data_IF_150581113226
#
_entry.id   IF_150581113226
#
_cell.length_a   1.000
_cell.length_b   1.000
_cell.length_c   1.000
_cell.angle_alpha   90.00
_cell.angle_beta   90.00
_cell.angle_gamma   90.00
#
_symmetry.space_group_name_H-M   'P 1'
#
loop_
_entity.id
_entity.type
_entity.pdbx_description
1 polymer ?
#
# COMPACT_ATOMS: atom_id res chain seq x y z
N UNK A 1 8.33 -17.41 7.11
CA UNK A 1 9.09 -15.91 7.32
C UNK A 1 8.32 -14.88 7.47
N UNK A 2 8.45 -13.28 8.63
CA UNK A 2 7.85 -12.51 8.88
C UNK A 2 7.60 -11.54 8.13
N UNK A 3 8.01 -11.48 7.14
CA UNK A 3 8.41 -10.26 5.87
C UNK A 3 7.05 -9.67 5.43
N UNK A 4 7.13 -8.34 5.16
CA UNK A 4 5.67 -7.71 4.64
C UNK A 4 6.04 -6.95 3.50
N UNK A 5 4.99 -6.58 2.66
CA UNK A 5 4.83 -6.31 1.32
C UNK A 5 4.88 -4.84 1.61
N UNK A 6 5.62 -3.88 1.50
CA UNK A 6 5.25 -2.36 1.55
C UNK A 6 4.77 -1.95 -0.09
N UNK A 7 3.69 -1.62 -0.94
CA UNK A 7 3.95 -1.00 -1.84
C UNK A 7 3.93 0.44 -1.74
N UNK A 8 4.96 0.87 -2.93
CA UNK A 8 5.54 2.09 -2.68
C UNK A 8 4.64 2.94 -3.58
N UNK A 9 4.86 4.44 -2.83
CA UNK A 9 4.28 5.63 -3.64
C UNK A 9 4.90 6.18 -5.14
N UNK A 10 4.68 6.79 -5.76
CA UNK A 10 4.83 7.07 -7.16
C UNK A 10 6.93 7.78 -7.13
N UNK A 11 6.83 8.35 -5.70
CA UNK A 11 8.12 8.70 -5.80
C UNK A 11 9.13 7.72 -5.12
N UNK A 12 9.22 6.59 -5.61
CA UNK A 12 9.75 5.06 -5.00
C UNK A 12 11.50 5.41 -3.88
N UNK A 13 12.27 6.29 -4.89
CA UNK A 13 13.52 6.15 -3.74
C UNK A 13 12.96 7.31 -2.16
N UNK A 14 12.39 8.28 -2.58
CA UNK A 14 11.71 9.28 -1.44
C UNK A 14 11.38 8.36 -0.34
N UNK A 15 10.55 7.19 -0.71
CA UNK A 15 9.64 6.54 -0.12
C UNK A 15 10.20 5.05 0.32
N UNK A 16 11.45 4.74 -0.62
CA UNK A 16 12.20 3.72 0.49
C UNK A 16 13.13 4.56 0.95
N UNK A 17 13.51 6.17 1.32
CA UNK A 17 14.49 6.35 2.16
C UNK A 17 13.62 6.66 3.48
N UNK A 18 12.34 7.33 3.30
CA UNK A 18 11.36 7.32 4.62
C UNK A 18 11.23 6.02 5.45
N UNK A 19 10.72 4.79 4.43
CA UNK A 19 10.54 3.83 4.98
C UNK A 19 11.95 2.94 5.72
N UNK A 20 13.39 3.43 5.36
CA UNK A 20 14.21 3.01 5.70
C UNK A 20 14.76 3.49 7.23
N UNK A 21 14.41 4.92 7.44
CA UNK A 21 14.78 5.61 7.86
C UNK A 21 13.54 5.26 9.47
N UNK A 22 12.18 5.53 9.38
CA UNK A 22 11.53 4.58 10.44
C UNK A 22 12.01 3.64 10.99
N UNK A 23 12.02 2.68 9.84
CA UNK A 23 12.56 1.08 10.47
C UNK A 23 14.19 1.15 11.20
N UNK A 24 14.93 2.17 11.11
CA UNK A 24 15.77 2.46 11.58
C UNK A 24 15.75 3.51 12.99
N UNK A 25 15.04 4.30 12.95
CA UNK A 25 14.81 5.08 14.17
C UNK A 25 13.72 4.64 14.83
N UNK A 26 12.42 4.02 14.34
CA UNK A 26 11.48 4.33 15.59
C UNK A 26 11.09 2.88 16.26
N UNK A 27 9.96 2.46 17.00
CA UNK A 27 9.57 1.45 17.20
C UNK A 27 9.74 0.13 16.75
N UNK A 28 9.31 0.39 15.09
CA UNK A 28 9.06 -0.34 13.72
C UNK A 28 10.46 -0.75 13.89
N UNK A 29 11.37 -1.63 14.22
CA UNK A 29 12.48 -1.45 14.08
C UNK A 29 13.06 -3.21 13.17
N UNK A 30 13.48 -2.43 12.35
CA UNK A 30 14.01 -3.78 11.01
C UNK A 30 14.80 -3.14 9.69
N UNK A 31 14.30 -3.93 8.66
CA UNK A 31 15.35 -3.70 7.54
C UNK A 31 14.31 -4.17 6.31
N UNK A 32 15.04 -3.62 4.86
CA UNK A 32 14.35 -3.60 3.87
C UNK A 32 15.55 -4.98 3.00
N UNK A 33 14.43 -6.26 2.87
CA UNK A 33 15.03 -7.08 2.46
C UNK A 33 15.62 -6.99 0.81
N UNK A 34 14.85 -6.83 0.04
CA UNK A 34 14.64 -6.76 -1.27
C UNK A 34 13.38 -5.60 -2.12
N UNK A 35 13.73 -4.90 -3.05
CA UNK A 35 12.87 -3.95 -2.98
C UNK A 35 12.70 -4.00 -5.14
N UNK A 36 12.09 -3.39 -5.56
CA UNK A 36 11.94 -2.77 -6.92
C UNK A 36 11.29 -1.20 -7.37
N UNK A 37 11.00 -0.54 -7.87
CA UNK A 37 10.28 0.80 -7.97
C UNK A 37 9.17 0.68 -7.46
N UNK A 38 8.11 -0.42 -7.36
CA UNK A 38 6.97 -0.57 -7.07
C UNK A 38 6.75 -0.98 -5.29
N UNK A 39 8.03 -2.04 -5.33
CA UNK A 39 7.39 -2.57 -3.88
C UNK A 39 9.01 -2.65 -2.86
N UNK A 40 8.60 -2.33 -1.96
CA UNK A 40 9.66 -2.93 -0.95
C UNK A 40 9.21 -4.24 0.21
N UNK A 41 10.53 -5.31 0.40
CA UNK A 41 10.05 -6.27 1.21
C UNK A 41 11.10 -5.99 2.49
N UNK A 42 10.07 -6.02 3.63
CA UNK A 42 10.80 -5.27 5.11
C UNK A 42 10.12 -6.67 6.18
N UNK A 43 11.68 -6.88 6.53
CA UNK A 43 11.66 -7.77 7.41
C UNK A 43 11.74 -7.21 8.25
N UNK A 44 10.90 -7.00 9.87
CA UNK A 44 10.95 -6.68 10.92
C UNK A 44 11.96 -7.33 12.58
N UNK A 45 12.32 -7.01 13.33
CA UNK A 45 13.22 -7.62 14.13
C UNK A 45 12.34 -8.09 15.29
N UNK A 46 10.93 -7.82 15.57
CA UNK A 46 10.44 -8.45 16.26
C UNK A 46 8.51 -8.12 16.46
N UNK A 47 8.38 -7.68 15.58
CA UNK A 47 6.97 -6.97 15.29
C UNK A 47 5.93 -8.39 14.91
N UNK A 48 6.01 -8.91 14.90
CA UNK A 48 5.78 -10.67 14.44
C UNK A 48 5.31 -11.31 15.60
N UNK A 49 5.88 -10.95 16.71
CA UNK A 49 5.82 -11.57 18.02
C UNK A 49 4.54 -10.85 19.06
N UNK A 50 4.02 -9.54 18.75
CA UNK A 50 3.34 -8.68 19.10
C UNK A 50 1.58 -9.35 18.40
N UNK A 51 0.54 -9.70 19.41
CA UNK A 51 -0.60 -10.45 18.99
C UNK A 51 -1.58 -9.37 18.31
N UNK A 52 -1.11 -8.10 18.33
CA UNK A 52 -1.52 -7.22 18.38
C UNK A 52 -0.68 -6.10 16.87
N UNK A 53 -0.04 -7.18 16.27
CA UNK A 53 0.75 -6.50 15.17
C UNK A 53 -0.04 -5.87 14.13
N UNK A 54 -1.12 -6.41 13.62
CA UNK A 54 -1.91 -5.61 12.64
C UNK A 54 -2.47 -4.11 13.33
N UNK A 55 -2.75 -3.98 14.27
CA UNK A 55 -3.06 -2.33 14.58
C UNK A 55 -1.74 -1.61 14.57
N UNK A 56 -0.75 -1.93 14.89
CA UNK A 56 0.85 -1.47 14.94
C UNK A 56 1.05 -1.42 13.38
N UNK A 57 0.43 -2.28 12.49
CA UNK A 57 1.24 -1.95 11.32
C UNK A 57 -0.06 -0.85 10.56
N UNK A 58 -1.14 -1.24 10.79
CA UNK A 58 -1.71 0.32 10.84
C UNK A 58 -1.50 1.10 11.07
N UNK A 59 -0.63 1.38 12.60
CA UNK A 59 -0.18 3.11 13.03
C UNK A 59 0.93 3.13 12.19
N UNK A 60 1.68 2.46 11.32
CA UNK A 60 2.84 2.74 10.24
C UNK A 60 2.59 2.94 9.49
N UNK A 61 1.12 2.59 8.82
CA UNK A 61 0.80 3.32 7.79
C UNK A 61 0.41 4.08 7.74
N UNK A 62 -1.07 4.60 8.97
CA UNK A 62 -1.12 6.11 9.25
C UNK A 62 0.12 7.09 9.38
N UNK A 63 1.46 6.55 9.55
CA UNK A 63 2.76 7.86 9.66
C UNK A 63 3.17 7.89 7.98
N UNK A 64 3.59 6.64 7.73
CA UNK A 64 4.22 6.83 6.45
C UNK A 64 3.35 8.03 5.31
N UNK A 65 4.01 8.60 4.63
CA UNK A 65 3.28 9.46 3.50
C UNK A 65 3.99 8.69 2.51
N UNK A 66 4.84 7.89 2.09
CA UNK A 66 5.56 7.04 0.58
C UNK A 66 4.84 5.93 0.50
N UNK A 67 4.33 5.05 1.72
CA UNK A 67 3.73 3.79 0.81
C UNK A 67 2.03 4.09 0.51
N UNK A 68 2.02 3.33 -0.24
CA UNK A 68 0.62 2.70 -0.32
C UNK A 68 -0.24 2.04 0.36
N UNK A 69 0.38 0.74 0.76
CA UNK A 69 0.06 0.01 1.16
C UNK A 69 1.22 -1.15 1.58
N UNK A 70 0.43 -2.02 3.25
CA UNK A 70 1.16 -2.91 3.70
C UNK A 70 0.39 -4.34 3.94
N UNK A 71 0.71 -5.24 2.93
CA UNK A 71 0.72 -6.07 2.97
C UNK A 71 1.43 -7.48 3.56
N UNK A 72 0.84 -8.59 3.86
CA UNK A 72 1.74 -10.09 4.65
C UNK A 72 1.74 -11.30 3.49
N UNK A 73 3.23 -11.18 3.35
CA UNK A 73 4.23 -12.42 2.45
C UNK A 73 3.66 -13.28 3.02
N UNK A 74 2.99 -14.30 1.98
CA UNK A 74 2.77 -16.09 2.14
C UNK A 74 3.62 -16.88 1.65
N UNK A 75 3.94 -16.18 0.13
CA UNK A 75 5.00 -17.36 -0.50
C UNK A 75 6.15 -16.01 -1.58
N UNK A 76 6.70 -17.09 -1.94
CA UNK A 76 7.64 -16.58 -3.11
C UNK A 76 7.67 -17.42 -4.37
N UNK A 77 7.53 -16.86 -5.23
CA UNK A 77 7.91 -17.35 -7.00
C UNK A 77 9.40 -16.98 -7.49
N UNK A 78 10.18 -17.97 -7.89
CA UNK A 78 11.58 -17.46 -8.41
C UNK A 78 11.21 -16.95 -9.28
N UNK A 79 11.71 -15.43 -10.25
CA UNK A 79 11.54 -15.26 -11.20
C UNK A 79 11.59 -16.22 -12.71
N UNK A 80 12.59 -16.74 -12.62
CA UNK A 80 13.26 -17.83 -13.92
C UNK A 80 11.68 -18.73 -13.70
N UNK A 81 10.78 -18.93 -12.53
CA UNK A 81 10.13 -20.16 -12.93
C UNK A 81 8.73 -19.13 -13.49
N UNK A 82 8.43 -17.76 -13.28
CA UNK A 82 7.51 -17.10 -14.10
C UNK A 82 7.61 -17.00 -15.45
N UNK A 83 9.29 -16.54 -16.07
CA UNK A 83 9.47 -16.45 -17.06
C UNK A 83 9.42 -17.70 -18.00
N UNK A 84 9.46 -18.82 -17.18
CA UNK A 84 9.56 -20.23 -17.65
C UNK A 84 7.98 -20.64 -17.82
N UNK A 85 6.97 -19.84 -16.88
CA UNK A 85 5.72 -20.37 -17.05
C UNK A 85 4.99 -19.42 -17.56
N UNK A 86 5.61 -17.79 -18.00
CA UNK A 86 4.76 -17.00 -18.86
C UNK A 86 6.24 -16.40 -19.65
N UNK A 87 6.43 -17.25 -20.95
CA UNK A 87 7.72 -16.56 -22.04
C UNK A 87 6.88 -15.58 -22.78
N UNK A 88 7.79 -14.23 -22.99
CA UNK A 88 7.34 -13.89 -24.37
C UNK A 88 6.95 -14.26 -25.72
N UNK A 89 7.30 -15.57 -25.73
CA UNK A 89 7.62 -16.39 -26.52
C UNK A 89 7.02 -17.87 -26.08
N UNK A 90 6.13 -18.93 -26.60
CA UNK A 90 6.15 -20.01 -26.53
C UNK A 90 6.72 -21.12 -27.25
N UNK A 91 7.84 -21.83 -26.91
CA UNK A 91 8.24 -22.69 -27.45
C UNK A 91 8.20 -24.11 -27.48
N UNK A 92 7.95 -24.00 -26.22
CA UNK A 92 7.41 -25.95 -25.86
C UNK A 92 6.29 -25.68 -24.70
N UNK A 93 5.25 -25.54 -25.76
CA UNK A 93 3.72 -25.62 -24.42
C UNK A 93 3.61 -26.59 -23.32
N UNK A 94 4.55 -27.79 -23.65
CA UNK A 94 4.46 -29.00 -22.54
C UNK A 94 5.04 -28.32 -21.78
N UNK A 95 6.14 -27.90 -21.57
CA UNK A 95 7.43 -27.04 -20.37
C UNK A 95 6.96 -26.44 -20.12
N UNK A 96 5.70 -25.16 -20.35
CA UNK A 96 5.03 -24.15 -20.08
C UNK A 96 3.99 -24.46 -18.85
N UNK A 97 3.45 -25.67 -19.44
CA UNK A 97 2.06 -26.20 -18.60
C UNK A 97 2.56 -26.83 -17.18
N UNK A 98 3.77 -27.52 -17.41
CA UNK A 98 4.53 -28.11 -16.23
C UNK A 98 5.00 -26.88 -15.27
N UNK A 99 5.58 -26.23 -15.30
CA UNK A 99 5.95 -24.85 -14.41
C UNK A 99 4.67 -24.16 -13.81
N UNK A 100 3.81 -23.92 -14.86
CA UNK A 100 2.33 -23.33 -14.33
C UNK A 100 1.84 -24.67 -13.54
N UNK A 101 2.03 -25.68 -13.36
CA UNK A 101 0.96 -26.14 -12.32
C UNK A 101 1.91 -26.26 -11.21
N UNK A 102 3.21 -26.04 -11.09
CA UNK A 102 4.13 -25.67 -9.78
C UNK A 102 3.66 -24.18 -9.23
N UNK A 103 3.39 -23.16 -9.93
CA UNK A 103 2.29 -21.98 -9.77
C UNK A 103 1.61 -22.37 -8.92
N UNK A 104 0.57 -23.38 -9.97
CA UNK A 104 -0.54 -23.25 -8.89
C UNK A 104 -0.80 -24.40 -7.41
N UNK A 105 0.34 -24.83 -7.60
CA UNK A 105 0.25 -25.76 -6.26
C UNK A 105 0.93 -24.94 -4.94
N UNK A 106 2.02 -23.64 -5.73
CA UNK A 106 1.87 -22.52 -3.98
C UNK A 106 0.80 -21.71 -4.19
N UNK A 107 0.07 -21.46 -5.27
CA UNK A 107 -1.51 -21.16 -4.66
C UNK A 107 -2.15 -21.76 -3.93
N UNK A 108 -2.52 -22.37 -4.13
CA UNK A 108 -3.79 -23.54 -3.55
C UNK A 108 -2.82 -23.57 -2.25
N UNK A 109 -1.98 -23.31 -1.62
CA UNK A 109 -1.22 -23.17 -0.23
C UNK A 109 -1.30 -21.99 0.18
N UNK A 110 -1.22 -21.12 -0.62
CA UNK A 110 -1.37 -19.55 0.04
C UNK A 110 -2.78 -19.15 -0.33
N UNK A 111 -3.41 -20.04 -0.68
CA UNK A 111 -5.22 -19.09 -0.71
C UNK A 111 -5.72 -19.90 0.38
N UNK A 112 -4.77 -21.27 1.09
CA UNK A 112 -5.51 -21.68 2.45
C UNK A 112 -4.79 -21.24 3.34
N UNK A 113 -4.26 -20.25 3.34
CA UNK A 113 -3.41 -19.62 4.73
C UNK A 113 -4.51 -18.17 4.85
N UNK A 114 -4.59 -17.50 3.25
CA UNK A 114 -5.04 -15.90 3.17
C UNK A 114 -6.84 -16.66 3.94
N UNK A 115 -7.37 -17.22 3.22
CA UNK A 115 -9.01 -18.01 3.65
C UNK A 115 -8.68 -18.66 4.48
N UNK A 116 -8.62 -18.62 5.85
CA UNK A 116 -9.03 -19.58 7.13
C UNK A 116 -10.13 -21.03 7.06
N UNK A 117 -11.38 -20.01 6.65
CA UNK A 117 -12.66 -20.27 6.52
C UNK A 117 -12.55 -20.58 4.72
N UNK A 118 -12.98 -21.38 4.39
CA UNK A 118 -13.35 -21.32 2.61
C UNK A 118 -14.61 -22.86 2.45
N UNK A 119 -15.05 -23.51 3.20
CA UNK A 119 -15.81 -23.96 3.25
C UNK A 119 -17.81 -23.34 3.64
N UNK A 120 -18.52 -23.02 2.15
CA UNK A 120 -19.29 -23.00 2.20
C UNK A 120 -19.86 -21.20 2.61
N UNK A 121 -18.53 -20.89 2.25
CA UNK A 121 -17.75 -19.06 2.23
C UNK A 121 -18.33 -18.41 1.04
N UNK A 122 -18.82 -16.66 1.51
CA UNK A 122 -18.53 -16.49 -0.19
C UNK A 122 -17.67 -15.31 -0.02
N UNK A 123 -16.90 -15.93 -1.38
CA UNK A 123 -15.15 -15.42 -1.05
C UNK A 123 -15.26 -14.16 -2.00
N UNK A 124 -14.93 -13.14 -2.47
CA UNK A 124 -14.35 -11.61 -2.98
C UNK A 124 -13.14 -11.89 -3.04
N UNK A 125 -12.41 -11.52 -4.51
CA UNK A 125 -11.14 -11.63 -3.88
C UNK A 125 -10.54 -9.98 -5.11
N UNK A 126 -9.64 -9.53 -5.03
CA UNK A 126 -8.95 -8.94 -6.31
C UNK A 126 -7.91 -9.44 -6.80
N UNK A 127 -6.84 -8.84 -7.46
CA UNK A 127 -5.30 -9.42 -7.98
C UNK A 127 -4.97 -8.26 -8.15
N UNK A 128 -3.79 -8.14 -8.00
CA UNK A 128 -2.67 -6.80 -8.20
C UNK A 128 -1.33 -7.18 -8.54
N UNK A 129 -1.02 -6.70 -9.37
CA UNK A 129 0.44 -7.07 -10.50
C UNK A 129 1.32 -5.91 -9.97
N UNK A 130 2.07 -5.57 -9.09
CA UNK A 130 3.11 -4.37 -8.98
C UNK A 130 4.52 -5.17 -9.67
N UNK A 131 4.48 -4.65 -10.84
CA UNK A 131 5.92 -5.06 -11.44
C UNK A 131 7.62 -4.77 -11.28
N UNK A 132 8.25 -4.96 -12.09
CA UNK A 132 9.78 -4.32 -11.59
C UNK A 132 9.74 -2.63 -11.81
N UNK A 133 8.98 -2.86 -13.48
CA UNK A 133 9.07 -1.32 -13.60
C UNK A 133 7.49 -1.59 -14.52
N UNK A 134 6.24 -0.58 -14.52
CA UNK A 134 5.42 -0.19 -15.49
C UNK A 134 5.37 -0.15 -16.80
N UNK A 135 6.49 0.60 -17.17
CA UNK A 135 7.13 0.66 -18.82
C UNK A 135 7.25 -0.68 -19.31
N UNK A 136 7.77 -1.50 -18.77
CA UNK A 136 8.55 -3.00 -19.56
C UNK A 136 7.71 -3.86 -20.30
N UNK A 137 8.09 -4.16 -21.17
CA UNK A 137 7.45 -5.08 -22.53
C UNK A 137 6.58 -6.15 -21.76
N UNK A 138 6.96 -6.67 -20.51
CA UNK A 138 7.26 -7.61 -20.27
C UNK A 138 5.89 -7.76 -19.18
N UNK A 139 5.64 -6.14 -18.64
CA UNK A 139 4.41 -6.04 -18.04
C UNK A 139 3.17 -6.19 -18.82
N UNK A 140 3.07 -5.08 -19.89
CA UNK A 140 2.23 -5.03 -20.97
C UNK A 140 1.86 -5.82 -21.60
N UNK A 141 2.85 -6.95 -22.17
CA UNK A 141 2.14 -8.20 -22.88
C UNK A 141 2.37 -9.05 -22.55
N UNK A 142 2.87 -9.31 -21.11
CA UNK A 142 2.40 -10.72 -20.28
C UNK A 142 1.96 -10.79 -19.40
N UNK A 143 2.69 -10.04 -18.27
CA UNK A 143 1.78 -9.91 -16.74
C UNK A 143 0.48 -9.62 -16.93
N UNK A 144 -0.26 -8.48 -17.75
CA UNK A 144 -1.55 -7.95 -18.02
C UNK A 144 -2.53 -8.77 -18.99
N UNK A 145 -1.82 -9.43 -20.32
CA UNK A 145 -3.10 -10.13 -20.91
C UNK A 145 -2.62 -11.44 -20.37
N UNK A 146 -1.99 -11.71 -20.06
CA UNK A 146 -2.28 -13.27 -20.02
C UNK A 146 -1.67 -13.87 -18.38
N UNK A 147 -0.88 -13.28 -17.62
CA UNK A 147 -0.68 -13.66 -16.23
C UNK A 147 -1.94 -13.41 -15.46
N UNK A 148 -2.13 -11.94 -15.49
CA UNK A 148 -3.58 -11.51 -14.64
C UNK A 148 -4.83 -12.43 -14.85
N UNK A 149 -5.06 -12.79 -16.20
CA UNK A 149 -6.05 -13.85 -16.53
C UNK A 149 -5.85 -15.13 -16.15
N UNK A 150 -4.78 -15.60 -16.02
CA UNK A 150 -4.57 -17.16 -15.66
C UNK A 150 -4.75 -16.79 -14.53
N UNK A 151 -3.83 -16.28 -13.21
CA UNK A 151 -4.46 -15.76 -11.93
C UNK A 151 -5.73 -15.42 -11.43
N UNK A 152 -6.88 -14.84 -11.97
CA UNK A 152 -8.16 -14.65 -12.10
C UNK A 152 -8.68 -15.92 -11.65
N UNK A 153 -8.58 -16.89 -13.32
CA UNK A 153 -9.00 -18.04 -13.72
C UNK A 153 -8.99 -19.09 -12.31
N UNK A 154 -7.65 -19.48 -12.38
CA UNK A 154 -7.03 -20.71 -11.90
C UNK A 154 -7.40 -20.36 -10.03
N UNK A 155 -6.93 -19.21 -9.59
CA UNK A 155 -7.53 -18.87 -8.11
C UNK A 155 -9.14 -19.11 -7.86
N UNK A 156 -10.23 -18.56 -9.01
CA UNK A 156 -11.37 -19.03 -8.63
C UNK A 156 -11.92 -20.65 -8.81
N UNK A 157 -10.90 -21.70 -9.73
CA UNK A 157 -10.85 -22.85 -9.88
C UNK A 157 -10.34 -23.13 -8.66
N UNK A 158 -9.32 -23.04 -8.20
CA UNK A 158 -8.86 -23.96 -6.51
C UNK A 158 -9.64 -23.65 -5.34
N UNK A 159 -10.74 -22.61 -5.85
CA UNK A 159 -11.30 -21.66 -4.59
C UNK A 159 -12.58 -23.15 -4.72
N UNK A 160 -13.27 -22.98 -5.71
CA UNK A 160 -14.45 -23.84 -6.16
C UNK A 160 -14.56 -25.27 -5.60
N UNK A 161 -12.90 -26.00 -5.89
CA UNK A 161 -12.22 -27.10 -5.41
C UNK A 161 -12.20 -27.31 -4.25
N UNK A 162 -12.42 -26.07 -3.69
CA UNK A 162 -12.30 -26.23 -1.65
C UNK A 162 -13.83 -25.81 -0.93
N UNK A 163 -14.79 -26.58 -1.75
CA UNK A 163 -16.62 -26.31 -1.70
C UNK A 163 -16.62 -24.79 -1.42
N UNK A 164 -16.11 -23.86 -1.63
CA UNK A 164 -16.42 -22.24 -1.52
C UNK A 164 -18.11 -22.04 -2.26
N UNK A 165 -19.02 -21.65 -1.22
CA UNK A 165 -20.24 -21.27 -1.86
C UNK A 165 -20.54 -20.71 -3.08
N UNK A 166 -19.28 -19.64 -3.22
CA UNK A 166 -19.62 -18.46 -4.12
C UNK A 166 -18.10 -17.76 -4.17
N UNK A 167 -17.13 -17.67 -5.10
CA UNK A 167 -16.22 -16.98 -5.52
C UNK A 167 -16.34 -16.22 -6.76
N UNK A 168 -16.28 -14.88 -6.56
CA UNK A 168 -16.27 -13.63 -7.63
C UNK A 168 -14.54 -13.05 -7.33
N UNK A 169 -14.57 -11.85 -8.17
CA UNK A 169 -13.01 -11.15 -8.58
C UNK A 169 -13.66 -10.16 -8.81
N UNK A 170 -12.53 -9.17 -8.25
CA UNK A 170 -12.29 -7.72 -8.84
C UNK A 170 -12.61 -8.03 -11.02
N UNK A 171 -13.46 -7.59 -11.71
CA UNK A 171 -12.75 -7.49 -12.96
C UNK A 171 -12.64 -6.30 -13.63
N UNK A 172 -11.23 -5.80 -13.55
CA UNK A 172 -10.67 -4.71 -14.52
C UNK A 172 -11.33 -4.17 -15.78
N UNK A 173 -11.51 -3.22 -15.90
CA UNK A 173 -12.21 -2.45 -17.55
C UNK A 173 -10.94 -3.33 -18.34
N UNK A 174 -11.93 -4.40 -19.92
CA UNK A 174 -11.11 -4.64 -20.77
C UNK A 174 -10.22 -3.91 -21.12
N UNK A 175 -10.42 -2.60 -21.89
CA UNK A 175 -9.79 -1.84 -22.66
C UNK A 175 -8.40 -1.47 -22.23
N UNK A 176 -8.25 -1.74 -20.39
CA UNK A 176 -7.09 -1.29 -20.09
C UNK A 176 -6.41 -2.95 -19.93
N UNK A 177 -6.36 -3.50 -20.02
CA UNK A 177 -6.08 -5.09 -19.90
C UNK A 177 -5.56 -5.35 -21.91
N UNK A 178 -6.61 -4.68 -22.98
CA UNK A 178 -5.66 -5.00 -24.40
C UNK A 178 -5.35 -4.33 -24.50
N UNK A 179 -5.36 -2.79 -23.90
CA UNK A 179 -4.13 -2.07 -23.70
C UNK A 179 -2.34 -2.26 -23.20
N UNK A 180 -2.86 -3.05 -22.13
CA UNK A 180 -1.72 -3.19 -21.44
C UNK A 180 -1.00 -2.47 -20.66
N UNK A 181 -2.37 -1.07 -20.24
CA UNK A 181 -2.20 -0.07 -19.13
C UNK A 181 -3.27 -0.15 -17.87
N UNK A 182 -2.54 -0.77 -17.19
CA UNK A 182 -3.29 -1.61 -16.11
C UNK A 182 -2.65 -0.66 -14.68
N UNK A 183 -3.29 0.08 -13.97
CA UNK A 183 -2.93 0.65 -12.55
C UNK A 183 -3.67 -0.50 -11.64
N UNK A 184 -2.84 -1.45 -11.08
CA UNK A 184 -3.23 -2.17 -9.53
C UNK A 184 -4.16 -1.50 -9.04
N UNK A 185 -5.21 -1.86 -7.90
CA UNK A 185 -6.24 -1.35 -7.56
C UNK A 185 -5.76 -0.65 -6.35
N UNK A 186 -6.56 0.57 -6.27
CA UNK A 186 -6.04 1.56 -5.69
C UNK A 186 -6.67 1.55 -4.24
N UNK A 187 -6.31 2.24 -2.94
CA UNK A 187 -6.64 1.99 -1.65
C UNK A 187 -8.08 2.35 -1.75
N UNK A 188 -8.66 3.63 -2.13
CA UNK A 188 -9.85 4.09 -2.11
C UNK A 188 -11.08 2.44 -2.52
N UNK A 189 -10.53 1.84 -3.66
CA UNK A 189 -10.97 0.36 -3.77
C UNK A 189 -10.96 -0.66 -3.07
N UNK A 190 -9.67 -0.50 -2.36
CA UNK A 190 -9.71 -1.50 -0.79
C UNK A 190 -10.77 -1.11 0.26
N UNK A 191 -10.73 -0.22 0.52
CA UNK A 191 -11.86 0.62 1.16
C UNK A 191 -13.55 0.51 0.92
N UNK A 192 -13.71 0.64 -0.18
CA UNK A 192 -14.88 0.69 -0.59
C UNK A 192 -15.30 -0.77 -1.33
N UNK A 193 -14.45 -1.89 -1.63
CA UNK A 193 -14.74 -3.47 -1.51
C UNK A 193 -14.61 -4.07 -0.12
N UNK A 194 -14.16 -3.47 0.73
CA UNK A 194 -13.78 -3.93 2.03
C UNK A 194 -13.04 -5.63 1.68
N UNK A 195 -11.76 -5.32 1.10
CA UNK A 195 -10.77 -6.37 0.65
C UNK A 195 -9.94 -6.35 1.83
N UNK A 196 -10.20 -6.41 2.99
CA UNK A 196 -9.38 -6.09 4.24
C UNK A 196 -10.10 -7.26 5.31
N UNK A 197 -10.98 -7.47 4.73
CA UNK A 197 -12.42 -8.38 5.53
C UNK A 197 -11.69 -9.68 5.34
N UNK A 198 -12.12 -10.97 6.27
CA UNK A 198 -11.87 -12.41 6.40
C UNK A 198 -12.00 -13.11 5.45
N UNK A 199 -13.36 -12.89 4.94
CA UNK A 199 -13.74 -13.16 3.03
C UNK A 199 -13.53 -12.70 1.85
N UNK A 200 -12.79 -12.08 2.31
CA UNK A 200 -12.38 -10.59 1.31
C UNK A 200 -10.59 -10.80 1.02
N UNK A 201 -10.03 -10.55 -0.15
CA UNK A 201 -8.67 -10.43 -0.36
C UNK A 201 -7.94 -9.47 -1.55
N UNK A 202 -7.58 -8.15 -1.41
CA UNK A 202 -6.45 -7.91 -2.62
C UNK A 202 -5.30 -9.23 -2.36
N UNK A 203 -4.79 -9.77 -3.03
CA UNK A 203 -3.88 -10.76 -3.19
C UNK A 203 -2.90 -10.32 -4.09
N UNK A 204 -1.38 -9.50 -3.95
CA UNK A 204 -0.67 -8.96 -4.49
C UNK A 204 0.13 -9.85 -4.88
N UNK A 205 0.82 -9.39 -6.33
CA UNK A 205 1.82 -9.70 -7.05
C UNK A 205 2.77 -9.06 -7.07
N UNK A 206 3.98 -9.12 -6.29
CA UNK A 206 4.83 -7.96 -6.30
C UNK A 206 6.39 -8.49 -6.32
N UNK A 207 6.34 -7.73 -8.14
CA UNK A 207 8.27 -8.53 -8.29
C UNK A 207 9.08 -7.74 -7.96
N UNK A 208 9.98 -8.39 -7.91
CA UNK A 208 11.67 -7.68 -7.98
C UNK A 208 12.58 -8.56 -8.61
N UNK A 209 13.61 -7.93 -8.57
CA UNK A 209 14.87 -9.20 -9.60
C UNK A 209 14.93 -10.09 -9.12
N UNK A 210 15.00 -10.88 -8.12
CA UNK A 210 14.97 -12.07 -7.66
C UNK A 210 13.55 -12.98 -7.97
N UNK A 211 12.48 -12.20 -7.68
CA UNK A 211 11.31 -13.09 -7.97
C UNK A 211 9.88 -12.02 -7.68
N UNK A 212 8.71 -12.62 -7.36
CA UNK A 212 7.55 -12.74 -6.97
C UNK A 212 6.85 -12.78 -6.11
N UNK A 213 6.54 -12.36 -5.33
CA UNK A 213 6.04 -12.30 -3.50
C UNK A 213 4.76 -12.26 -3.41
N UNK A 214 3.80 -13.51 -2.91
CA UNK A 214 2.58 -13.35 -3.21
C UNK A 214 1.95 -12.85 -1.57
N UNK A 215 1.33 -11.67 -1.63
CA UNK A 215 1.13 -11.27 -0.26
C UNK A 215 -0.61 -10.83 -0.24
N UNK A 216 -1.49 -11.26 1.45
CA UNK A 216 -2.42 -10.18 1.47
C UNK A 216 -2.37 -9.02 1.96
N UNK A 217 -3.07 -7.78 1.27
CA UNK A 217 -3.12 -6.31 2.08
C UNK A 217 -3.85 -6.75 3.15
N UNK A 218 -3.03 -5.80 4.32
CA UNK A 218 -3.44 -5.64 5.68
C UNK A 218 -3.69 -4.24 5.95
N UNK A 219 -3.15 -3.35 5.46
CA UNK A 219 -3.89 -2.07 5.80
C UNK A 219 -3.26 -0.89 4.41
N UNK A 220 -4.10 0.10 4.35
CA UNK A 220 -3.33 0.63 3.58
C UNK A 220 -3.97 2.40 3.07
N UNK A 221 -2.99 3.68 2.86
CA UNK A 221 -3.09 4.71 3.42
C UNK A 221 -4.88 4.81 2.71
N UNK A 222 -5.32 5.96 3.83
CA UNK A 222 -6.93 6.34 2.93
C UNK A 222 -6.22 7.78 2.64
N UNK A 223 -6.46 7.82 0.81
CA UNK A 223 -6.26 9.15 0.73
C UNK A 223 -7.73 9.98 0.27
N UNK A 224 -8.58 9.27 0.80
CA UNK A 224 -10.32 10.05 0.39
C UNK A 224 -9.66 11.10 1.70
N UNK A 225 -9.48 10.61 3.04
CA UNK A 225 -9.29 11.03 4.25
C UNK A 225 -8.02 12.61 3.81
N UNK A 226 -7.02 12.03 3.24
CA UNK A 226 -6.04 13.06 3.13
C UNK A 226 -6.59 14.15 2.00
N UNK A 227 -7.03 13.72 1.48
CA UNK A 227 -7.99 14.85 0.37
C UNK A 227 -8.62 15.47 0.74
N UNK A 228 -9.91 15.32 1.69
CA UNK A 228 -10.38 15.78 2.46
C UNK A 228 -10.13 16.57 2.99
N UNK A 229 -8.57 16.59 3.78
CA UNK A 229 -7.87 18.24 5.14
C UNK A 229 -7.31 18.58 3.98
N UNK A 230 -6.93 18.07 2.49
CA UNK A 230 -6.36 19.24 1.63
C UNK A 230 -7.18 20.31 0.86
N UNK A 231 -8.10 19.62 0.33
CA UNK A 231 -9.00 20.14 -0.60
C UNK A 231 -10.29 20.89 0.15
N UNK A 232 -10.55 20.20 1.39
CA UNK A 232 -11.97 20.93 1.68
C UNK A 232 -12.12 21.66 2.96
N UNK A 233 -10.79 22.12 3.48
CA UNK A 233 -10.37 23.48 4.27
C UNK A 233 -10.53 24.48 3.78
N UNK A 234 -11.57 25.35 4.55
CA UNK A 234 -11.53 26.56 4.00
C UNK A 234 -11.22 27.50 3.81
N UNK A 235 -9.77 27.55 3.89
CA UNK A 235 -8.89 28.62 3.42
C UNK A 235 -7.59 27.56 2.35
N UNK A 236 -7.57 27.60 1.27
CA UNK A 236 -6.93 26.49 0.57
C UNK A 236 -6.34 27.34 -0.67
N UNK A 237 -4.65 26.94 -0.91
CA UNK A 237 -4.42 28.36 -2.27
C UNK A 237 -3.47 26.93 -2.57
N UNK A 238 -3.60 26.86 -4.13
CA UNK A 238 -3.46 25.61 -5.00
C UNK A 238 -1.76 26.09 -5.33
N UNK A 239 -1.24 27.41 -5.60
CA UNK A 239 0.11 27.63 -6.20
C UNK A 239 1.40 27.23 -5.34
N UNK A 240 0.78 27.15 -3.71
CA UNK A 240 2.33 27.23 -2.65
C UNK A 240 1.87 26.65 -1.85
N UNK A 241 1.09 25.30 -2.15
CA UNK A 241 0.60 24.24 -1.39
C UNK A 241 1.74 22.99 -1.26
N UNK A 242 2.20 22.31 -0.23
CA UNK A 242 2.97 21.33 -0.37
C UNK A 242 2.04 20.05 -0.45
N UNK A 243 2.12 18.69 -1.05
CA UNK A 243 1.01 17.76 -0.86
C UNK A 243 0.86 17.05 0.97
N UNK A 244 -0.20 16.85 1.00
CA UNK A 244 0.13 15.74 2.32
C UNK A 244 1.02 14.89 2.53
N UNK A 245 1.30 14.35 1.43
CA UNK A 245 2.42 12.80 1.43
C UNK A 245 3.49 13.36 1.98
N UNK A 246 4.32 14.65 1.23
CA UNK A 246 5.40 15.14 1.50
C UNK A 246 5.32 15.74 2.60
N UNK A 247 4.57 16.19 3.40
CA UNK A 247 4.89 17.00 4.65
C UNK A 247 4.45 15.66 5.82
N UNK A 248 4.07 14.41 5.53
CA UNK A 248 4.45 13.68 6.24
C UNK A 248 5.67 12.77 6.04
N UNK A 249 6.01 12.76 5.14
CA UNK A 249 7.67 12.10 5.25
C UNK A 249 8.42 13.42 5.20
N UNK A 250 8.56 14.26 5.74
CA UNK A 250 9.10 15.42 6.38
C UNK A 250 9.41 15.02 7.95
N UNK A 251 8.08 15.09 8.44
CA UNK A 251 8.05 14.59 9.63
C UNK A 251 9.02 13.36 10.16
N UNK A 252 8.25 12.51 9.28
CA UNK A 252 9.38 10.81 9.38
C UNK A 252 10.62 11.28 9.54
N UNK A 253 11.63 12.20 8.98
CA UNK A 253 12.69 12.77 8.78
C UNK A 253 13.34 13.50 9.83
N UNK A 254 12.48 13.80 10.51
CA UNK A 254 13.03 14.78 11.89
C UNK A 254 13.43 13.71 13.10
N UNK A 255 13.26 12.77 12.77
CA UNK A 255 13.07 11.20 13.40
C UNK A 255 12.33 11.21 14.99
N UNK A 256 11.20 11.99 14.85
CA UNK A 256 11.11 12.09 16.70
C UNK A 256 9.26 11.50 16.24
N UNK A 257 9.96 10.24 16.82
CA UNK A 257 8.85 9.02 16.64
C UNK A 257 8.12 8.93 18.08
N UNK A 258 8.79 9.56 18.96
CA UNK A 258 8.16 8.99 20.49
C UNK A 258 7.97 10.28 21.23
N UNK A 259 6.81 10.09 21.85
CA UNK A 259 6.05 11.32 22.65
C UNK A 259 5.88 12.47 21.69
N UNK A 260 5.37 12.27 20.44
CA UNK A 260 5.11 13.75 19.44
C UNK A 260 4.16 14.49 20.16
N UNK A 261 3.18 14.21 21.07
CA UNK A 261 2.38 15.11 21.82
C UNK A 261 3.36 16.01 23.00
N UNK A 262 4.37 15.91 22.93
CA UNK A 262 5.62 16.64 23.57
C UNK A 262 6.43 17.40 22.87
N UNK A 263 6.87 17.24 21.66
CA UNK A 263 7.48 17.80 20.68
C UNK A 263 6.70 18.69 19.67
N UNK A 264 7.85 19.72 19.57
CA UNK A 264 7.15 21.25 18.81
C UNK A 264 7.56 21.05 17.43
N UNK A 265 6.80 21.53 16.55
CA UNK A 265 7.16 21.94 14.77
C UNK A 265 6.43 23.52 15.01
N UNK A 266 7.56 23.81 14.44
CA UNK A 266 7.48 25.58 14.11
C UNK A 266 7.22 25.36 12.48
N UNK A 267 6.72 26.30 11.88
CA UNK A 267 6.63 26.70 10.19
C UNK A 267 6.77 27.95 10.12
N UNK A 268 7.83 28.53 10.26
CA UNK A 268 8.25 30.11 10.23
C UNK A 268 7.22 30.22 8.71
N UNK A 269 7.23 29.89 7.64
CA UNK A 269 6.45 30.35 6.45
C UNK A 269 4.66 29.66 6.56
N UNK A 270 4.36 29.31 7.44
CA UNK A 270 3.14 28.82 7.49
C UNK A 270 1.94 28.67 6.53
N UNK A 271 2.11 30.06 5.62
CA UNK A 271 0.85 30.07 4.50
C UNK A 271 -0.35 29.85 5.04
N UNK A 272 -1.04 28.85 4.58
CA UNK A 272 -3.13 28.31 4.87
C UNK A 272 -2.44 26.97 5.59
N UNK A 273 -1.71 26.45 6.11
CA UNK A 273 -1.36 25.72 7.44
C UNK A 273 -1.07 24.22 6.68
N UNK A 274 -1.01 23.90 5.78
CA UNK A 274 -0.56 22.27 5.43
C UNK A 274 -0.12 21.48 6.45
N UNK A 275 1.75 22.13 6.63
CA UNK A 275 2.36 21.69 7.39
C UNK A 275 1.64 21.37 8.77
N UNK A 276 1.18 22.25 9.61
CA UNK A 276 0.65 22.73 10.52
C UNK A 276 -0.51 21.37 10.82
N UNK A 277 -1.67 21.45 9.77
CA UNK A 277 -2.74 20.76 9.92
C UNK A 277 -2.30 19.00 9.84
N UNK A 278 -0.88 18.61 9.55
CA UNK A 278 -0.54 17.13 8.81
C UNK A 278 0.14 17.15 10.40
N UNK A 279 0.84 17.67 10.87
CA UNK A 279 1.71 18.18 12.30
C UNK A 279 0.84 17.60 13.25
N UNK A 280 -0.43 18.41 13.22
CA UNK A 280 -1.39 18.22 14.45
C UNK A 280 -2.65 16.75 14.13
N UNK A 281 -2.49 16.16 12.88
CA UNK A 281 -2.95 14.80 12.65
C UNK A 281 -1.81 13.76 13.02
N UNK A 282 0.14 14.40 13.50
CA UNK A 282 1.01 12.96 14.04
C UNK A 282 0.75 13.61 15.24
N UNK A 283 0.03 14.48 15.84
CA UNK A 283 0.14 14.84 17.42
C UNK A 283 1.34 15.38 18.05
N UNK A 284 1.61 16.49 16.90
CA UNK A 284 2.56 17.35 17.42
C UNK A 284 2.07 18.71 17.92
N UNK A 285 2.76 19.56 18.79
CA UNK A 285 2.29 20.73 19.02
C UNK A 285 2.80 21.53 18.15
N UNK A 286 1.90 22.75 17.51
CA UNK A 286 1.86 23.09 16.30
C UNK A 286 2.11 25.02 16.93
N UNK A 287 3.78 25.79 15.51
CA UNK A 287 3.75 26.65 16.29
C UNK A 287 3.92 27.30 14.60
N UNK A 288 2.91 28.74 14.19
CA UNK A 288 3.12 29.11 12.61
C UNK A 288 3.54 30.60 13.53
N UNK A 289 4.39 31.19 12.12
CA UNK A 289 4.37 32.45 11.77
C UNK A 289 4.53 32.41 10.00
N UNK A 290 3.44 33.64 9.99
CA UNK A 290 3.67 34.54 8.34
C UNK A 290 3.85 35.78 8.46
N UNK A 291 4.25 36.64 7.60
CA UNK A 291 4.87 38.35 7.34
C UNK A 291 3.54 38.80 7.11
N UNK A 292 2.42 37.81 6.54
CA UNK A 292 0.86 38.39 5.68
C UNK A 292 0.06 38.02 7.24
N UNK A 293 -0.42 38.69 7.86
CA UNK A 293 -1.34 38.22 8.57
C UNK A 293 -2.57 37.59 8.29
N UNK A 294 -3.23 37.90 7.00
CA UNK A 294 -4.24 37.20 6.62
C UNK A 294 -3.99 35.16 6.32
N UNK A 295 -2.56 35.21 5.85
CA UNK A 295 -2.17 33.92 6.17
C UNK A 295 -2.07 33.29 7.58
N UNK A 296 -2.01 33.95 8.20
CA UNK A 296 -2.01 33.83 10.02
C UNK A 296 -3.54 33.35 10.17
N UNK A 297 -4.53 34.56 10.16
CA UNK A 297 -5.87 34.05 10.56
C UNK A 297 -6.39 32.81 9.37
N UNK A 298 -6.07 32.49 8.39
CA UNK A 298 -6.30 31.94 7.65
C UNK A 298 -6.55 30.27 7.78
N UNK A 299 -4.54 30.28 8.67
CA UNK A 299 -4.43 28.99 8.67
C UNK A 299 -4.74 29.05 9.90
N UNK A 300 -5.49 29.59 11.38
CA UNK A 300 -5.80 29.54 12.14
C UNK A 300 -7.25 29.18 12.41
N UNK A 301 -8.00 29.63 11.35
CA UNK A 301 -9.65 28.79 10.90
C UNK A 301 -9.43 27.37 10.42
N UNK A 302 -8.26 26.95 9.27
CA UNK A 302 -7.80 26.06 8.91
C UNK A 302 -7.45 24.88 10.10
N UNK A 303 -7.14 25.09 10.96
CA UNK A 303 -6.66 24.57 12.03
C UNK A 303 -8.06 23.94 13.51
N UNK A 304 -9.02 24.93 13.43
CA UNK A 304 -10.32 25.17 14.16
C UNK A 304 -11.07 24.38 13.49
N UNK A 305 -11.28 24.37 12.23
CA UNK A 305 -12.21 23.33 11.39
C UNK A 305 -11.62 22.43 11.17
N UNK A 306 -10.28 21.77 11.14
CA UNK A 306 -9.20 20.70 11.46
C UNK A 306 -9.96 19.64 12.48
N UNK A 307 -9.68 20.62 13.92
CA UNK A 307 -9.88 20.15 15.03
C UNK A 307 -11.52 19.75 15.30
N UNK A 308 -12.37 20.35 14.96
CA UNK A 308 -14.04 20.10 14.56
C UNK A 308 -14.12 18.93 14.15
N UNK A 309 -13.96 18.58 12.57
CA UNK A 309 -13.13 17.36 11.84
C UNK A 309 -13.06 15.97 12.30
N UNK A 310 -12.20 16.24 13.22
CA UNK A 310 -11.56 14.62 14.23
C UNK A 310 -12.07 15.27 15.26
N UNK A 311 -13.31 15.82 15.86
CA UNK A 311 -14.12 15.77 17.30
C UNK A 311 -13.06 15.82 18.14
N UNK A 312 -11.51 16.90 17.98
CA UNK A 312 -10.92 17.17 18.94
C UNK A 312 -10.75 18.48 19.71
N UNK A 313 -10.55 18.79 20.77
CA UNK A 313 -10.46 19.77 21.48
C UNK A 313 -10.31 21.15 20.86
N UNK A 314 -10.94 22.31 20.95
CA UNK A 314 -10.20 24.03 20.38
C UNK A 314 -9.18 24.26 21.40
N UNK A 315 -7.79 24.05 21.32
CA UNK A 315 -7.00 24.43 22.23
C UNK A 315 -7.27 26.13 22.76
#
# INVERSE_FOLDING_TARGET
MDNFLFVLGRNFRLSLAELDNILKNSQFKGRIQDYSANIAVVEFNSLHNDKYYVNKLMELQFLLGGCQKIAKIYDFINIKDIYNAFPLKIDKYTFVEKVRKKILHILGKVLEQIFPRLKNQSIFFAVSIYPNLFEDEYYSKVLVKHFLPFLNKEIMNILREKEVKKSLYYEYPEENIKSGNLNPIFPHHLIKYGLFNEDRAEIIFGFTEEGVYIARTFTADDPNFKKKIDEERPFKEFKSSISPKLALMMFNFLNLFQERETKKILDPFVGNGTILLFALLQDFQIYGADFDQVKINNTIRNIIWLLEEIEEPIP
#
